data_IF_542719764841
#
_entry.id   IF_542719764841
#
_cell.length_a   1.000
_cell.length_b   1.000
_cell.length_c   1.000
_cell.angle_alpha   90.00
_cell.angle_beta   90.00
_cell.angle_gamma   90.00
#
_symmetry.space_group_name_H-M   'P 1'
#
loop_
_entity.id
_entity.type
_entity.pdbx_description
1 polymer ?
#
# COMPACT_ATOMS: atom_id res chain seq x y z
N UNK A 1 17.28 7.57 -34.26
CA UNK A 1 17.08 7.82 -33.41
C UNK A 1 15.75 7.56 -33.23
N UNK A 2 14.84 6.57 -32.69
CA UNK A 2 13.53 6.17 -32.11
C UNK A 2 13.00 6.46 -30.90
N UNK A 3 11.91 7.73 -30.34
CA UNK A 3 11.81 8.13 -29.60
C UNK A 3 10.78 7.41 -28.49
N UNK A 4 11.29 5.97 -28.11
CA UNK A 4 9.86 5.31 -27.18
C UNK A 4 9.50 5.86 -26.10
N UNK A 5 7.94 6.12 -27.10
CA UNK A 5 6.88 6.43 -26.53
C UNK A 5 6.65 5.51 -25.59
N UNK A 6 6.79 5.18 -24.29
CA UNK A 6 6.01 3.91 -23.45
C UNK A 6 4.92 4.65 -22.84
N UNK A 7 4.16 4.16 -23.30
CA UNK A 7 2.35 4.17 -22.69
C UNK A 7 2.77 3.84 -21.11
N UNK A 8 1.51 4.68 -20.99
CA UNK A 8 1.42 5.08 -19.02
C UNK A 8 0.46 3.94 -18.25
N UNK A 9 0.48 2.86 -19.05
CA UNK A 9 -0.58 1.74 -18.87
C UNK A 9 -0.21 0.41 -18.63
N UNK A 10 1.44 -0.02 -18.31
CA UNK A 10 1.40 -1.11 -17.79
C UNK A 10 1.77 -1.61 -16.56
N UNK A 11 0.74 -1.55 -15.78
CA UNK A 11 1.16 -2.14 -14.37
C UNK A 11 -0.67 -2.79 -14.29
N UNK A 12 -0.64 -3.51 -15.40
CA UNK A 12 -2.30 -4.50 -15.10
C UNK A 12 -2.04 -6.02 -14.42
N UNK A 13 -1.67 -5.66 -12.73
CA UNK A 13 -2.49 -7.21 -12.42
C UNK A 13 -3.75 -7.15 -11.65
N UNK A 14 -4.08 -8.29 -11.00
CA UNK A 14 -5.53 -8.55 -10.88
C UNK A 14 -6.04 -7.77 -9.55
N UNK A 15 -5.11 -6.16 -8.88
CA UNK A 15 -4.78 -5.31 -8.21
C UNK A 15 -5.46 -4.40 -8.26
N UNK A 16 -6.66 -3.69 -7.82
CA UNK A 16 -6.79 -2.12 -7.75
C UNK A 16 -5.46 -1.19 -7.34
N UNK A 17 -4.98 -0.71 -8.36
CA UNK A 17 -4.00 0.41 -8.04
C UNK A 17 -4.82 1.62 -7.54
N UNK A 18 -6.19 1.85 -7.08
CA UNK A 18 -6.38 3.23 -7.45
C UNK A 18 -7.47 3.28 -5.90
N UNK A 19 -6.89 3.28 -4.70
CA UNK A 19 -7.47 3.61 -3.92
C UNK A 19 -8.81 4.93 -3.91
N UNK A 20 -9.87 4.86 -3.42
CA UNK A 20 -10.98 5.84 -4.28
C UNK A 20 -10.46 6.86 -4.59
N UNK A 21 -10.92 7.83 -5.58
CA UNK A 21 -10.85 8.87 -5.86
C UNK A 21 -10.87 10.31 -4.39
N UNK A 22 -9.69 11.05 -4.60
CA UNK A 22 -10.44 12.38 -3.90
C UNK A 22 -10.62 13.75 -4.95
N UNK A 23 -11.09 14.82 -4.07
CA UNK A 23 -11.06 15.91 -5.36
C UNK A 23 -10.34 16.24 -6.23
N UNK A 24 -10.09 16.83 -7.13
CA UNK A 24 -9.50 17.50 -8.49
C UNK A 24 -9.16 18.40 -7.88
N UNK A 25 -8.11 18.85 -7.27
CA UNK A 25 -7.15 20.58 -6.77
C UNK A 25 -5.93 20.84 -8.21
N UNK A 26 -7.22 21.32 -9.07
CA UNK A 26 -6.18 22.13 -10.41
C UNK A 26 -6.03 21.13 -11.52
N UNK A 27 -5.21 21.83 -12.09
CA UNK A 27 -5.16 21.02 -13.98
C UNK A 27 -4.15 19.81 -13.44
N UNK A 28 -3.42 19.53 -12.50
CA UNK A 28 -2.41 19.09 -12.51
C UNK A 28 -1.98 17.98 -11.10
N UNK A 29 -3.19 18.02 -10.61
CA UNK A 29 -3.32 17.17 -8.94
C UNK A 29 -4.43 16.93 -8.70
N UNK A 30 -4.12 15.62 -8.54
CA UNK A 30 -5.40 15.00 -7.58
C UNK A 30 -4.89 14.51 -6.01
N UNK A 31 -5.40 14.98 -5.12
CA UNK A 31 -5.33 14.44 -3.45
C UNK A 31 -5.93 13.31 -3.34
N UNK A 32 -5.12 12.21 -2.83
CA UNK A 32 -5.47 10.83 -2.48
C UNK A 32 -5.47 11.30 -1.29
N UNK A 33 -6.79 10.56 -0.67
CA UNK A 33 -7.21 9.97 0.74
C UNK A 33 -6.86 8.48 1.09
N UNK A 34 -6.20 8.50 2.16
CA UNK A 34 -6.26 7.07 2.92
C UNK A 34 -7.06 6.86 4.08
N UNK A 35 -7.80 6.54 4.57
CA UNK A 35 -8.64 6.37 5.60
C UNK A 35 -8.57 4.79 6.31
N UNK A 36 -7.61 5.30 7.72
CA UNK A 36 -7.58 4.48 8.72
C UNK A 36 -9.11 4.18 9.49
N UNK A 37 -9.34 3.23 10.30
CA UNK A 37 -10.29 2.91 11.58
C UNK A 37 -10.11 4.89 12.22
N UNK A 38 -11.33 4.87 12.76
CA UNK A 38 -11.79 6.15 13.61
C UNK A 38 -11.82 7.21 12.75
N UNK A 39 -12.04 6.62 11.02
CA UNK A 39 -12.12 8.30 10.76
C UNK A 39 -10.10 8.65 10.57
N UNK A 40 -9.21 7.74 10.97
CA UNK A 40 -8.32 8.59 10.46
C UNK A 40 -7.31 9.25 9.23
N UNK A 41 -6.82 9.78 8.80
CA UNK A 41 -6.97 10.21 7.37
C UNK A 41 -5.28 10.74 6.98
N UNK A 42 -4.66 10.12 6.14
CA UNK A 42 -3.43 10.15 5.54
C UNK A 42 -3.60 10.87 4.01
N UNK A 43 -3.15 12.12 3.95
CA UNK A 43 -3.48 12.68 2.73
C UNK A 43 -2.27 12.42 1.69
N UNK A 44 -1.76 11.70 0.83
CA UNK A 44 -0.91 11.36 -0.02
C UNK A 44 -0.50 12.37 -1.48
N UNK A 45 0.52 13.36 -1.07
CA UNK A 45 0.44 14.75 -1.80
C UNK A 45 1.91 14.62 -3.09
N UNK A 46 1.86 12.89 -3.45
CA UNK A 46 3.02 12.37 -4.76
C UNK A 46 2.15 11.89 -5.25
N UNK A 47 2.55 11.78 -6.75
CA UNK A 47 2.20 10.42 -7.33
C UNK A 47 2.81 9.63 -7.69
N UNK A 48 2.58 8.81 -7.33
CA UNK A 48 3.03 6.94 -7.38
C UNK A 48 2.92 6.39 -8.60
N UNK A 49 3.52 5.53 -8.83
CA UNK A 49 3.76 4.35 -9.76
C UNK A 49 3.80 2.96 -9.50
N UNK A 50 3.19 1.96 -10.12
CA UNK A 50 4.24 0.30 -9.33
C UNK A 50 5.06 0.25 -9.62
N UNK A 51 6.69 1.44 -10.19
CA UNK A 51 7.92 1.65 -10.32
C UNK A 51 8.61 2.15 -9.62
N UNK A 52 7.45 3.14 -8.75
CA UNK A 52 7.84 3.63 -7.22
C UNK A 52 9.07 2.65 -6.57
N UNK A 53 9.85 3.24 -6.15
CA UNK A 53 10.70 2.50 -4.70
C UNK A 53 11.39 3.23 -3.89
N UNK A 54 11.59 2.45 -3.07
CA UNK A 54 12.17 3.26 -1.49
C UNK A 54 10.90 4.20 -0.93
N UNK A 55 9.27 3.50 -0.87
CA UNK A 55 8.28 4.24 -0.19
C UNK A 55 8.17 3.35 0.86
N UNK A 56 7.13 3.94 1.75
CA UNK A 56 6.25 3.35 2.01
C UNK A 56 4.72 3.22 1.36
N UNK A 57 3.98 2.26 1.83
CA UNK A 57 3.04 2.05 0.90
C UNK A 57 1.99 1.38 2.03
N UNK A 58 0.64 1.63 1.45
CA UNK A 58 -0.52 0.88 2.02
C UNK A 58 -1.52 -0.11 1.29
N UNK A 59 -1.74 -1.27 1.87
CA UNK A 59 -2.55 -2.37 1.33
C UNK A 59 -4.03 -2.31 2.28
N UNK A 60 -4.79 -1.96 1.15
CA UNK A 60 -6.09 -1.99 1.83
C UNK A 60 -7.40 -3.22 1.50
N UNK A 61 -7.94 -3.76 1.82
CA UNK A 61 -9.39 -4.47 1.87
C UNK A 61 -10.22 -3.62 1.46
N UNK A 62 -10.96 -3.48 0.49
CA UNK A 62 -11.94 -2.73 0.32
C UNK A 62 -13.21 -3.41 0.28
N UNK A 63 -13.33 -4.62 0.68
CA UNK A 63 -14.52 -5.57 1.53
C UNK A 63 -14.95 -5.21 3.00
N UNK A 64 -13.42 -5.35 3.94
CA UNK A 64 -14.15 -5.10 5.13
C UNK A 64 -13.01 -3.85 5.41
N UNK A 65 -12.71 -3.18 4.87
CA UNK A 65 -11.32 -1.39 4.96
C UNK A 65 -10.52 -1.80 5.87
N UNK A 66 -9.90 -2.96 6.32
CA UNK A 66 -8.87 -2.93 6.80
C UNK A 66 -7.21 -2.82 6.21
N UNK A 67 -6.33 -2.23 6.98
CA UNK A 67 -5.04 -1.74 6.21
C UNK A 67 -4.47 -2.74 7.08
N UNK A 68 -2.69 -2.70 5.94
CA UNK A 68 -1.70 -2.89 6.42
C UNK A 68 -0.79 -1.67 5.24
N UNK A 69 0.34 -1.42 7.04
CA UNK A 69 1.01 -0.35 6.18
C UNK A 69 2.63 -1.21 6.21
N UNK A 70 3.10 -1.17 5.21
CA UNK A 70 4.55 -1.81 4.68
C UNK A 70 5.75 -1.10 3.94
N UNK A 71 6.84 -0.97 4.08
CA UNK A 71 8.06 -0.30 3.61
C UNK A 71 8.62 -1.30 1.83
N UNK A 72 9.66 -0.45 1.63
CA UNK A 72 9.97 -1.09 0.56
C UNK A 72 11.19 -0.69 -0.36
N UNK A 73 12.72 -0.63 -0.16
CA UNK A 73 13.24 -0.42 -1.05
C UNK A 73 13.63 -0.69 -2.56
N UNK A 74 12.50 -1.42 -2.53
CA UNK A 74 12.61 -1.81 -4.04
C UNK A 74 11.51 -1.45 -4.96
N UNK A 75 11.54 -2.03 -6.11
CA UNK A 75 9.84 -1.05 -6.97
C UNK A 75 8.46 -2.10 -5.67
N UNK A 76 7.73 -1.12 -6.17
CA UNK A 76 6.46 -1.63 -5.23
C UNK A 76 5.67 -2.53 -5.87
N UNK A 77 5.58 -2.52 -6.77
CA UNK A 77 5.58 -3.66 -8.08
C UNK A 77 5.96 -4.75 -7.34
N UNK A 78 7.59 -5.34 -7.34
CA UNK A 78 8.09 -6.28 -7.02
C UNK A 78 7.29 -6.95 -5.15
N UNK A 79 7.54 -5.93 -4.50
CA UNK A 79 6.73 -6.02 -3.09
C UNK A 79 5.09 -6.48 -3.18
N UNK A 80 4.43 -5.97 -4.19
CA UNK A 80 3.10 -6.42 -4.07
C UNK A 80 3.12 -7.94 -4.73
N UNK A 81 4.13 -8.38 -5.50
CA UNK A 81 4.08 -9.60 -6.52
C UNK A 81 4.40 -10.52 -5.02
N UNK A 82 5.45 -10.08 -3.84
CA UNK A 82 5.50 -11.23 -2.93
C UNK A 82 4.50 -11.10 -2.51
N UNK A 83 3.63 -10.39 -1.76
CA UNK A 83 1.99 -10.85 -1.14
C UNK A 83 1.19 -11.12 -1.58
N UNK A 84 1.40 -11.08 -3.01
CA UNK A 84 0.11 -12.12 -3.70
C UNK A 84 0.12 -13.12 -3.79
N UNK A 85 1.82 -13.29 -4.19
CA UNK A 85 2.80 -15.15 -3.40
C UNK A 85 1.82 -15.84 -2.39
N UNK A 86 2.65 -15.14 -1.52
CA UNK A 86 2.35 -15.31 0.10
C UNK A 86 0.77 -15.57 0.29
N UNK A 87 -0.10 -14.97 -0.62
CA UNK A 87 -1.71 -15.03 -0.99
C UNK A 87 -1.79 -16.47 -0.84
N UNK A 88 -1.52 -16.80 -2.31
CA UNK A 88 -1.64 -17.60 -3.49
C UNK A 88 -1.42 -19.01 -2.83
N UNK A 89 -0.11 -18.92 -2.21
CA UNK A 89 0.53 -20.15 -1.28
C UNK A 89 -0.07 -20.33 0.08
N UNK A 90 -0.69 -19.56 0.56
CA UNK A 90 -1.04 -19.65 2.04
C UNK A 90 -0.36 -19.34 2.79
N UNK A 91 0.76 -18.76 3.09
CA UNK A 91 1.87 -18.90 3.96
C UNK A 91 1.59 -17.93 5.32
N UNK A 92 1.75 -19.33 6.24
CA UNK A 92 1.18 -18.73 7.60
C UNK A 92 2.54 -17.49 8.21
N UNK A 93 2.25 -17.12 8.81
CA UNK A 93 2.81 -15.73 9.65
C UNK A 93 3.42 -14.62 8.60
N UNK A 94 2.38 -14.57 7.62
CA UNK A 94 2.08 -13.22 6.68
C UNK A 94 0.99 -12.61 7.10
N UNK A 95 0.68 -11.23 8.30
CA UNK A 95 -0.75 -10.95 8.44
C UNK A 95 -1.60 -10.46 7.32
N UNK A 96 -0.93 -10.23 6.04
CA UNK A 96 -1.61 -9.87 4.49
C UNK A 96 -2.32 -11.52 3.78
N UNK A 97 -1.48 -12.32 3.92
CA UNK A 97 -1.75 -13.88 3.45
C UNK A 97 -2.61 -14.18 4.74
N UNK A 98 -2.65 -14.44 5.95
CA UNK A 98 -3.21 -15.12 6.63
C UNK A 98 -5.18 -14.32 6.85
N UNK A 99 -4.79 -12.54 6.21
CA UNK A 99 -6.05 -11.95 5.96
C UNK A 99 -7.14 -12.24 4.62
N UNK A 100 -6.41 -12.89 3.92
CA UNK A 100 -7.18 -13.02 2.26
C UNK A 100 -7.14 -14.53 2.03
N UNK A 101 -6.85 -15.32 3.19
CA UNK A 101 -6.60 -17.29 3.03
C UNK A 101 -7.95 -17.61 3.61
N UNK A 102 -8.16 -18.61 3.37
CA UNK A 102 -9.45 -19.60 4.36
C UNK A 102 -8.80 -19.78 5.51
N UNK A 103 -10.23 -19.18 6.67
CA UNK A 103 -11.55 -18.91 6.20
C UNK A 103 -12.03 -17.91 6.17
N UNK A 104 -11.35 -17.08 5.33
CA UNK A 104 -12.12 -15.35 5.15
C UNK A 104 -12.44 -15.36 4.04
N UNK A 105 -13.53 -14.44 3.99
CA UNK A 105 -14.25 -14.17 2.98
C UNK A 105 -13.90 -12.84 1.96
N UNK A 106 -12.61 -12.07 2.67
CA UNK A 106 -12.02 -11.25 1.48
C UNK A 106 -10.95 -12.13 0.60
N UNK A 107 -11.14 -11.37 -0.81
CA UNK A 107 -11.08 -12.30 -1.30
C UNK A 107 -9.41 -11.66 -2.24
N UNK A 108 -8.30 -11.84 -2.74
CA UNK A 108 -7.17 -10.94 -3.65
C UNK A 108 -7.50 -10.43 -4.48
N UNK A 109 -9.15 -10.28 -5.04
CA UNK A 109 -9.63 -8.87 -6.04
C UNK A 109 -9.97 -7.84 -5.14
N UNK A 110 -10.35 -7.99 -3.75
CA UNK A 110 -10.38 -6.85 -2.98
C UNK A 110 -9.52 -6.53 -2.14
N UNK A 111 -8.38 -7.05 -2.34
CA UNK A 111 -6.60 -6.16 -2.32
C UNK A 111 -6.47 -4.44 -3.12
N UNK A 112 -6.08 -3.53 -2.35
CA UNK A 112 -5.78 -2.81 -3.42
C UNK A 112 -4.58 -1.83 -2.56
N UNK A 113 -3.79 -1.08 -3.40
CA UNK A 113 -2.32 -0.72 -3.22
C UNK A 113 -1.91 0.76 -3.33
N UNK A 114 -1.55 1.55 -2.22
CA UNK A 114 -1.38 3.13 -2.45
C UNK A 114 -0.08 3.13 -1.77
N UNK A 115 0.90 3.63 -2.87
CA UNK A 115 1.77 4.45 -2.22
C UNK A 115 1.59 5.88 -1.72
N UNK A 116 2.11 6.02 -0.11
CA UNK A 116 1.93 6.72 0.45
C UNK A 116 2.93 7.94 0.76
N UNK A 117 4.14 7.44 0.82
CA UNK A 117 5.12 8.26 1.03
C UNK A 117 6.35 8.18 0.22
N UNK A 118 7.15 8.86 -0.11
CA UNK A 118 8.17 8.83 -0.61
C UNK A 118 9.60 9.12 -0.01
N UNK A 119 11.02 7.76 0.46
CA UNK A 119 11.86 8.14 1.17
C UNK A 119 12.88 8.43 0.43
N UNK A 120 13.58 9.64 0.39
CA UNK A 120 14.89 10.03 0.38
C UNK A 120 15.82 9.92 1.04
N UNK A 121 16.06 9.46 2.16
CA UNK A 121 16.68 9.09 3.48
C UNK A 121 17.35 7.51 3.50
N UNK A 122 17.85 7.39 4.85
CA UNK A 122 18.09 6.01 4.72
C UNK A 122 16.92 5.20 4.88
N UNK A 123 17.80 4.06 5.66
CA UNK A 123 16.79 2.49 5.88
C UNK A 123 15.78 3.43 7.27
N UNK A 124 16.96 3.63 8.20
CA UNK A 124 15.91 4.70 9.75
C UNK A 124 14.62 5.50 9.36
N UNK A 125 15.29 6.22 8.39
CA UNK A 125 14.01 7.27 7.92
C UNK A 125 12.55 6.55 7.24
N UNK A 126 13.03 5.80 6.48
CA UNK A 126 11.90 4.83 5.66
C UNK A 126 11.53 4.33 6.89
N UNK A 127 11.61 3.51 7.16
CA UNK A 127 11.20 3.00 8.85
C UNK A 127 10.41 3.46 9.72
N UNK A 128 11.25 4.52 9.94
CA UNK A 128 10.67 6.02 11.21
C UNK A 128 8.87 6.24 10.22
N UNK A 129 9.10 6.50 8.65
CA UNK A 129 8.13 7.03 8.27
C UNK A 129 6.82 5.92 7.77
N UNK A 130 7.51 4.75 7.75
CA UNK A 130 6.68 3.57 8.07
C UNK A 130 5.51 3.62 9.79
N UNK A 131 6.45 3.24 10.54
CA UNK A 131 5.49 3.53 11.79
C UNK A 131 5.42 4.81 12.75
N UNK A 132 5.30 5.58 11.71
CA UNK A 132 4.34 6.97 12.14
C UNK A 132 3.50 7.13 11.59
N UNK A 133 3.31 6.24 10.08
CA UNK A 133 2.01 5.99 8.98
C UNK A 133 1.05 4.93 9.97
N UNK A 134 1.60 3.95 10.46
CA UNK A 134 0.71 2.90 11.17
C UNK A 134 0.28 3.36 12.05
N UNK A 135 0.54 4.22 13.05
CA UNK A 135 0.49 5.10 14.64
C UNK A 135 -0.87 5.92 13.69
N UNK A 136 -0.55 6.59 12.71
CA UNK A 136 -1.78 7.55 12.09
C UNK A 136 -2.53 7.14 11.61
N UNK A 137 -2.93 5.65 10.70
CA UNK A 137 -3.87 5.47 9.94
C UNK A 137 -4.17 4.27 11.33
N UNK A 138 -3.63 3.85 12.58
CA UNK A 138 -4.66 3.04 13.35
C UNK A 138 -4.57 1.63 13.04
N UNK A 139 -3.11 1.55 11.81
CA UNK A 139 -3.35 0.19 11.12
C UNK A 139 -2.73 -1.34 11.89
N UNK A 140 -2.63 -0.92 13.10
CA UNK A 140 -2.57 -2.03 14.17
C UNK A 140 -3.40 -3.20 14.55
N UNK A 141 -2.97 -4.61 14.45
CA UNK A 141 -3.97 -5.65 15.55
C UNK A 141 -4.64 -4.62 16.58
N UNK A 142 -5.93 -5.41 16.82
CA UNK A 142 -7.13 -6.10 16.07
C UNK A 142 -7.53 -4.69 15.10
N UNK A 143 -7.48 -3.56 14.75
CA UNK A 143 -8.30 -2.71 13.82
C UNK A 143 -7.33 -2.79 12.67
N UNK A 144 -5.89 -3.25 12.58
CA UNK A 144 -5.38 -3.39 10.94
C UNK A 144 -4.55 -4.82 11.37
N UNK A 145 -4.13 -4.98 9.95
CA UNK A 145 -2.78 -5.65 9.84
C UNK A 145 -2.04 -5.65 10.14
N UNK A 146 -1.28 -4.80 11.00
CA UNK A 146 0.07 -5.04 11.03
C UNK A 146 0.40 -5.19 12.62
N UNK A 147 0.99 -6.34 12.91
CA UNK A 147 0.79 -6.86 14.03
C UNK A 147 1.82 -6.19 15.48
N UNK A 148 3.11 -5.76 14.94
CA UNK A 148 3.98 -4.75 16.12
C UNK A 148 4.66 -3.53 14.92
N UNK A 149 4.78 -2.41 15.91
CA UNK A 149 5.66 -1.93 15.12
C UNK A 149 7.44 -2.52 15.17
N UNK A 150 8.27 -2.06 14.14
CA UNK A 150 9.53 -2.37 13.66
C UNK A 150 10.44 -1.04 14.84
N UNK A 151 11.42 -1.95 15.72
CA UNK A 151 12.02 -0.86 16.25
C UNK A 151 12.98 -0.10 15.42
N UNK A 152 13.31 0.91 15.91
CA UNK A 152 14.18 1.86 15.15
C UNK A 152 15.59 1.51 15.22
#
# INVERSE_FOLDING_TARGET
MGHDGGSLHSCKWHVQWEVQMGERIGPTGYVWWVYGPNNNRFNVHQHFTCTSANVVYVLVCKRCHILYVGETKRRLADRVTEHLRSIKQNLPGFPVATHFNPPSTCLIRDLMVSAAISCRGSYHDRLAAENRLIMKLGTLSPHGLNVRLELL
#
